data_IF_223263789929
#
_entry.id   IF_223263789929
#
_cell.length_a   1.000
_cell.length_b   1.000
_cell.length_c   1.000
_cell.angle_alpha   90.00
_cell.angle_beta   90.00
_cell.angle_gamma   90.00
#
_symmetry.space_group_name_H-M   'P 1'
#
loop_
_entity.id
_entity.type
_entity.pdbx_description
1 polymer ?
#
# COMPACT_ATOMS: atom_id res chain seq x y z
N UNK A 1 43.80 1.58 -2.72
CA UNK A 1 42.69 2.18 -2.65
C UNK A 1 41.47 1.65 -2.62
N UNK A 2 40.76 1.43 -3.82
CA UNK A 2 39.62 1.15 -4.27
C UNK A 2 39.12 -0.07 -3.34
N UNK A 3 40.07 -1.29 -2.53
CA UNK A 3 39.35 -2.29 -1.75
C UNK A 3 39.33 -1.55 -0.52
N UNK A 4 40.11 -0.29 -0.31
CA UNK A 4 39.20 0.04 1.39
C UNK A 4 37.95 0.37 0.78
N UNK A 5 37.70 0.57 -0.40
CA UNK A 5 36.19 1.68 -0.16
C UNK A 5 35.38 0.58 -0.45
N UNK A 6 35.29 -0.37 -1.40
CA UNK A 6 35.19 -1.99 -1.42
C UNK A 6 34.97 -2.36 -0.11
N UNK A 7 35.94 -2.45 0.93
CA UNK A 7 35.80 -2.94 2.25
C UNK A 7 34.72 -1.94 3.07
N UNK A 8 34.69 -0.47 2.81
CA UNK A 8 34.06 0.18 3.91
C UNK A 8 32.98 -0.03 3.37
N UNK A 9 32.16 -0.47 2.20
CA UNK A 9 30.95 -0.71 2.00
C UNK A 9 30.61 -1.24 2.78
N UNK A 10 30.72 -2.59 2.61
CA UNK A 10 30.23 -4.16 3.15
C UNK A 10 29.24 -3.34 5.13
N UNK A 11 30.25 -2.72 5.78
CA UNK A 11 29.56 -1.95 6.87
C UNK A 11 28.39 -1.47 6.69
N UNK A 12 27.90 -0.65 5.58
CA UNK A 12 26.71 -0.49 4.94
C UNK A 12 25.79 -0.93 4.44
N UNK A 13 26.42 -1.79 3.63
CA UNK A 13 25.61 -2.80 2.90
C UNK A 13 25.00 -4.00 3.65
N UNK A 14 26.06 -5.05 3.99
CA UNK A 14 25.67 -6.33 4.59
C UNK A 14 24.63 -5.92 5.80
N UNK A 15 24.50 -5.03 6.58
CA UNK A 15 23.90 -5.27 7.56
C UNK A 15 22.40 -4.91 8.17
N UNK A 16 22.51 -3.42 7.08
CA UNK A 16 21.07 -2.70 7.19
C UNK A 16 19.84 -2.22 6.03
N UNK A 17 20.64 -1.42 5.22
CA UNK A 17 20.09 -0.53 3.93
C UNK A 17 19.82 -1.93 2.64
N UNK A 18 20.54 -2.89 2.62
CA UNK A 18 20.17 -3.67 2.16
C UNK A 18 19.63 -3.03 -0.07
N UNK A 19 20.55 -1.97 -0.16
CA UNK A 19 19.76 -1.40 -1.25
C UNK A 19 19.98 -2.13 -2.60
N UNK A 20 19.01 -1.87 -3.44
CA UNK A 20 18.94 -2.62 -4.99
C UNK A 20 20.57 -2.04 -5.67
N UNK A 21 20.67 -0.95 -5.94
CA UNK A 21 21.41 -0.06 -6.37
C UNK A 21 22.27 1.21 -5.49
N UNK A 22 23.21 0.91 -5.91
CA UNK A 22 24.39 2.16 -5.00
C UNK A 22 25.01 3.04 -6.25
N UNK A 23 24.82 4.27 -5.75
CA UNK A 23 25.06 5.17 -7.06
C UNK A 23 26.76 5.90 -6.11
N UNK A 24 27.49 6.12 -7.20
CA UNK A 24 28.71 6.77 -6.79
C UNK A 24 28.94 7.87 -7.18
N UNK A 25 29.02 9.37 -6.35
CA UNK A 25 29.01 10.50 -6.98
C UNK A 25 30.60 11.12 -6.50
N UNK A 26 30.76 11.82 -7.45
CA UNK A 26 32.66 12.91 -7.21
C UNK A 26 33.84 12.29 -7.93
N UNK A 27 34.57 12.79 -7.72
CA UNK A 27 35.94 12.69 -9.01
C UNK A 27 36.32 11.51 -9.38
N UNK A 28 36.37 10.56 -8.39
CA UNK A 28 36.75 9.29 -8.23
C UNK A 28 36.28 8.51 -9.69
N UNK A 29 34.78 8.76 -9.74
CA UNK A 29 33.52 8.25 -10.93
C UNK A 29 34.76 8.59 -12.02
N UNK A 30 35.57 9.62 -12.67
CA UNK A 30 36.46 10.17 -13.35
C UNK A 30 37.51 8.39 -13.52
N UNK A 31 37.44 7.75 -12.78
CA UNK A 31 38.60 6.43 -12.90
C UNK A 31 38.00 5.30 -12.49
N UNK A 32 36.30 5.55 -13.23
CA UNK A 32 35.43 4.15 -12.70
C UNK A 32 35.59 3.15 -13.21
N UNK A 33 36.04 2.90 -14.68
CA UNK A 33 36.98 1.84 -15.47
C UNK A 33 37.39 1.13 -15.07
N UNK A 34 38.16 1.68 -14.04
CA UNK A 34 39.58 0.84 -12.99
C UNK A 34 38.91 0.49 -11.55
N UNK A 35 38.20 1.19 -10.77
CA UNK A 35 37.75 1.13 -9.71
C UNK A 35 36.62 0.46 -9.88
N UNK A 36 35.62 0.73 -10.11
CA UNK A 36 34.08 -0.21 -10.60
C UNK A 36 34.55 -1.43 -10.25
N UNK A 37 35.45 -2.16 -10.69
CA UNK A 37 35.24 -3.36 -10.58
C UNK A 37 35.50 -4.23 -9.96
N UNK A 38 36.95 -3.56 -9.28
CA UNK A 38 37.51 -4.21 -7.86
C UNK A 38 36.47 -3.88 -6.63
N UNK A 39 35.45 -2.49 -6.53
CA UNK A 39 34.38 -2.06 -5.81
C UNK A 39 33.64 -3.36 -5.64
N UNK A 40 32.74 -3.36 -7.16
CA UNK A 40 31.82 -4.18 -7.12
C UNK A 40 32.44 -5.94 -6.84
N UNK A 41 33.50 -6.38 -7.00
CA UNK A 41 34.16 -7.69 -6.20
C UNK A 41 33.99 -7.79 -4.60
N UNK A 42 34.62 -6.62 -4.55
CA UNK A 42 34.74 -6.48 -2.69
C UNK A 42 33.60 -6.30 -2.06
N UNK A 43 32.21 -6.03 -2.51
CA UNK A 43 30.80 -5.74 -2.38
C UNK A 43 30.15 -7.22 -2.55
N UNK A 44 30.58 -7.78 -3.38
CA UNK A 44 29.93 -9.01 -3.73
C UNK A 44 30.32 -9.73 -2.76
N UNK A 45 31.69 -9.90 -2.35
CA UNK A 45 32.14 -10.86 -1.24
C UNK A 45 31.65 -10.73 0.13
N UNK A 46 30.77 -9.68 0.26
CA UNK A 46 30.36 -8.99 1.41
C UNK A 46 28.66 -9.66 2.09
N UNK A 47 27.83 -9.93 0.62
CA UNK A 47 26.48 -10.59 0.66
C UNK A 47 26.92 -11.83 1.11
N UNK A 48 26.13 -12.22 2.43
CA UNK A 48 26.13 -13.78 2.86
C UNK A 48 24.88 -14.22 2.31
N UNK A 49 23.95 -14.13 2.06
CA UNK A 49 22.62 -13.68 1.42
C UNK A 49 21.70 -12.60 0.78
N UNK A 50 21.54 -13.38 -0.91
CA UNK A 50 20.83 -12.46 -1.41
C UNK A 50 21.88 -12.68 -2.73
N UNK A 51 21.27 -10.69 -3.86
CA UNK A 51 22.16 -10.43 -4.73
C UNK A 51 23.13 -9.42 -4.20
N UNK A 52 23.84 -9.06 -4.61
CA UNK A 52 24.77 -8.38 -4.07
C UNK A 52 24.01 -6.65 -4.94
N UNK A 53 24.19 -5.68 -4.68
CA UNK A 53 23.76 -4.35 -5.03
C UNK A 53 24.31 -4.16 -6.26
N UNK A 54 23.27 -3.54 -7.31
CA UNK A 54 24.12 -2.69 -8.52
C UNK A 54 24.72 -1.63 -8.41
N UNK A 55 26.53 -1.65 -8.50
CA UNK A 55 27.13 -0.29 -8.31
C UNK A 55 27.02 0.44 -9.53
N UNK A 56 27.07 1.61 -9.63
CA UNK A 56 27.31 2.16 -11.11
C UNK A 56 27.64 3.66 -10.18
N UNK A 57 28.76 4.25 -11.33
CA UNK A 57 28.26 6.11 -11.29
C UNK A 57 27.35 6.72 -11.49
N UNK A 58 27.61 8.10 -10.75
CA UNK A 58 26.51 8.81 -11.13
C UNK A 58 26.70 9.55 -12.56
N UNK A 59 25.69 9.41 -13.55
CA UNK A 59 25.80 9.88 -15.04
C UNK A 59 26.37 11.20 -15.67
N UNK A 60 26.12 11.92 -14.52
CA UNK A 60 27.05 13.26 -14.95
C UNK A 60 27.11 14.10 -13.12
N UNK A 61 28.47 13.84 -12.93
CA UNK A 61 28.70 13.45 -11.81
C UNK A 61 29.02 15.20 -10.94
N UNK A 62 29.40 15.93 -11.99
CA UNK A 62 29.86 17.66 -12.10
C UNK A 62 28.47 18.51 -11.40
N UNK A 63 27.20 17.84 -11.62
CA UNK A 63 25.93 18.38 -11.51
C UNK A 63 25.13 17.30 -10.37
N UNK A 64 25.43 16.20 -10.30
CA UNK A 64 24.79 15.18 -9.44
C UNK A 64 23.99 16.08 -7.80
N UNK A 65 24.93 16.70 -7.45
CA UNK A 65 24.94 17.52 -5.90
C UNK A 65 23.85 18.64 -6.50
N UNK A 66 24.19 19.28 -7.60
CA UNK A 66 23.36 20.82 -7.69
C UNK A 66 21.67 19.89 -7.75
N UNK A 67 21.64 19.02 -8.97
CA UNK A 67 20.36 18.35 -8.87
C UNK A 67 19.75 17.93 -7.93
N UNK A 68 20.77 16.97 -6.69
CA UNK A 68 19.87 17.12 -5.83
C UNK A 68 19.77 18.59 -4.61
N UNK A 69 20.44 19.20 -4.74
CA UNK A 69 19.99 20.93 -4.08
C UNK A 69 18.89 21.14 -4.43
N UNK A 70 18.58 21.05 -5.81
CA UNK A 70 17.25 21.79 -6.50
C UNK A 70 16.20 20.97 -6.00
N UNK A 71 16.26 19.57 -6.15
CA UNK A 71 15.60 18.30 -5.54
C UNK A 71 15.22 18.79 -4.51
N UNK A 72 16.20 19.06 -3.63
CA UNK A 72 15.28 18.99 -2.08
C UNK A 72 14.36 20.70 -1.93
N UNK A 73 14.97 21.63 -2.46
CA UNK A 73 14.42 22.87 -2.93
C UNK A 73 13.07 22.59 -3.04
N UNK A 74 12.34 21.98 -4.24
CA UNK A 74 11.57 21.79 -4.92
C UNK A 74 10.95 20.97 -4.22
N UNK A 75 11.29 19.23 -3.58
CA UNK A 75 10.50 18.97 -2.68
C UNK A 75 9.92 19.48 -1.55
N UNK A 76 10.56 20.97 -0.84
CA UNK A 76 10.12 21.26 0.37
C UNK A 76 8.96 22.32 0.01
N UNK A 77 8.91 23.00 -1.52
CA UNK A 77 7.96 23.78 -1.47
C UNK A 77 6.73 23.22 -2.38
N UNK A 78 6.55 21.96 -3.14
CA UNK A 78 5.85 21.08 -3.82
C UNK A 78 5.36 19.78 -3.23
N UNK A 79 6.03 19.17 -2.14
CA UNK A 79 6.11 17.95 -1.36
C UNK A 79 4.22 17.90 -1.08
N UNK A 80 3.83 19.34 -0.53
CA UNK A 80 2.48 19.55 -0.46
C UNK A 80 0.91 18.78 -1.05
N UNK A 81 1.97 19.54 -1.91
CA UNK A 81 0.91 18.93 -3.60
C UNK A 81 0.66 17.61 -4.12
N UNK A 82 1.79 16.61 -3.65
CA UNK A 82 1.73 15.36 -4.04
C UNK A 82 1.15 14.63 -3.08
N UNK A 83 0.95 15.22 -1.57
CA UNK A 83 0.56 14.32 -0.66
C UNK A 83 -0.92 14.63 -0.57
N UNK A 84 -1.27 15.83 -0.99
CA UNK A 84 -3.16 16.51 -1.30
C UNK A 84 -3.38 14.86 -2.66
N UNK A 85 -2.29 14.72 -3.73
CA UNK A 85 -2.82 14.09 -4.88
C UNK A 85 -2.70 12.38 -4.15
N UNK A 86 -1.95 12.03 -3.15
CA UNK A 86 -2.44 10.63 -2.42
C UNK A 86 -3.87 10.71 -1.45
N UNK A 87 -3.88 11.63 -1.00
CA UNK A 87 -5.35 11.76 0.07
C UNK A 87 -6.17 11.13 -1.04
N UNK A 88 -6.38 11.94 -2.44
CA UNK A 88 -7.43 11.68 -3.48
C UNK A 88 -7.44 10.37 -3.91
N UNK A 89 -6.22 9.79 -4.16
CA UNK A 89 -6.29 8.15 -4.22
C UNK A 89 -6.81 7.49 -3.40
N UNK A 90 -6.33 7.64 -2.10
CA UNK A 90 -6.24 6.97 -0.85
C UNK A 90 -7.76 6.84 0.19
N UNK A 91 -8.77 7.87 -0.26
CA UNK A 91 -9.52 7.77 1.37
C UNK A 91 -10.94 7.66 0.35
N UNK A 92 -11.17 6.34 0.02
CA UNK A 92 -12.66 5.92 0.62
C UNK A 92 -12.80 4.52 0.65
N UNK A 93 -12.63 3.71 1.99
CA UNK A 93 -12.57 2.57 2.72
C UNK A 93 -14.13 1.50 1.45
N UNK A 94 -14.05 0.67 1.10
CA UNK A 94 -15.05 0.40 -0.09
C UNK A 94 -15.99 -0.23 1.06
N UNK A 95 -15.79 -0.18 2.74
CA UNK A 95 -16.87 -0.48 3.73
C UNK A 95 -17.79 0.89 3.75
N UNK A 96 -17.67 1.81 3.78
CA UNK A 96 -18.06 3.51 4.02
C UNK A 96 -19.24 3.67 3.06
N UNK A 97 -18.72 3.27 2.39
CA UNK A 97 -19.98 3.60 0.82
C UNK A 97 -20.71 2.25 0.89
N UNK A 98 -20.93 1.21 1.73
CA UNK A 98 -21.64 0.14 1.54
C UNK A 98 -22.14 0.50 2.57
N UNK A 99 -21.67 0.59 3.99
CA UNK A 99 -22.88 0.80 4.89
C UNK A 99 -24.14 2.16 4.71
N UNK A 100 -23.89 3.00 3.97
CA UNK A 100 -24.56 3.91 3.66
C UNK A 100 -25.44 3.68 2.41
N UNK A 101 -25.22 2.39 1.11
CA UNK A 101 -25.81 2.04 0.89
C UNK A 101 -27.48 1.15 1.63
N UNK A 102 -26.23 0.27 2.38
CA UNK A 102 -27.13 -0.83 3.26
C UNK A 102 -28.55 0.13 4.07
N UNK A 103 -27.64 1.09 4.61
CA UNK A 103 -29.10 2.43 5.42
C UNK A 103 -30.09 2.65 4.67
N UNK A 104 -29.95 2.76 3.24
CA UNK A 104 -30.74 3.45 2.13
C UNK A 104 -31.62 2.21 1.87
N UNK A 105 -31.00 0.78 1.91
CA UNK A 105 -32.25 -0.08 1.25
C UNK A 105 -32.97 -0.60 2.92
N UNK A 106 -32.46 -0.55 4.04
CA UNK A 106 -33.51 -0.70 4.91
C UNK A 106 -34.62 0.85 5.42
N UNK A 107 -34.40 1.48 5.14
CA UNK A 107 -35.49 2.68 5.08
C UNK A 107 -36.76 2.51 4.09
N UNK A 108 -36.18 2.20 3.12
CA UNK A 108 -37.33 1.76 2.00
C UNK A 108 -37.71 0.14 2.10
N UNK A 109 -37.17 -0.50 3.18
CA UNK A 109 -37.67 -2.22 3.52
C UNK A 109 -38.71 -1.95 4.29
N UNK A 110 -38.74 -1.10 5.29
CA UNK A 110 -39.64 -0.42 6.26
C UNK A 110 -40.51 0.30 5.60
N UNK A 111 -40.61 1.14 5.11
CA UNK A 111 -41.46 1.48 4.39
C UNK A 111 -42.46 0.95 3.20
N UNK A 112 -42.10 -0.19 2.72
CA UNK A 112 -42.73 -0.70 1.90
C UNK A 112 -43.76 -1.74 3.11
N UNK A 113 -43.22 -2.75 3.72
CA UNK A 113 -44.10 -3.06 4.68
C UNK A 113 -45.48 -2.44 5.60
N UNK A 114 -45.16 -1.01 5.73
CA UNK A 114 -46.27 -0.41 6.51
C UNK A 114 -47.38 -0.28 5.32
N UNK A 115 -47.31 -0.01 4.17
CA UNK A 115 -48.21 -0.32 2.74
C UNK A 115 -48.79 -0.91 2.83
N UNK A 116 -48.73 -2.15 3.23
CA UNK A 116 -49.64 -3.33 3.32
C UNK A 116 -50.65 -3.55 4.52
N UNK A 117 -51.39 -2.71 4.42
CA UNK A 117 -52.61 -2.11 5.18
C UNK A 117 -53.35 -3.44 5.48
N UNK A 118 -53.97 -3.94 6.26
CA UNK A 118 -54.79 -5.08 6.43
C UNK A 118 -55.52 -6.08 5.68
N UNK A 119 -55.45 -7.34 5.29
CA UNK A 119 -56.34 -7.97 4.33
C UNK A 119 -57.97 -7.69 4.58
N UNK A 120 -58.50 -6.98 3.79
CA UNK A 120 -59.84 -6.94 3.65
C UNK A 120 -60.74 -8.04 3.06
N UNK A 121 -61.34 -8.06 4.99
CA UNK A 121 -62.55 -9.13 4.96
C UNK A 121 -63.68 -8.57 4.19
N UNK A 122 -64.02 -10.38 3.58
CA UNK A 122 -65.27 -9.87 2.23
C UNK A 122 -65.43 -11.02 1.40
N UNK A 123 -66.08 -12.20 2.37
CA UNK A 123 -66.67 -13.24 1.65
C UNK A 123 -66.48 -14.35 0.97
N UNK A 124 -66.64 -15.83 1.56
CA UNK A 124 -67.19 -16.36 0.80
C UNK A 124 -66.49 -17.86 1.71
N UNK A 125 -67.53 -18.89 2.27
CA UNK A 125 -67.71 -20.06 2.21
C UNK A 125 -67.31 -21.05 2.98
N UNK A 126 -67.58 -22.11 4.30
CA UNK A 126 -67.63 -22.99 4.53
C UNK A 126 -66.01 -23.69 4.55
N UNK A 127 -65.88 -23.65 6.42
CA UNK A 127 -65.94 -25.08 7.20
C UNK A 127 -64.59 -25.69 7.28
N UNK A 128 -64.10 -26.53 7.91
CA UNK A 128 -62.55 -26.57 8.13
C UNK A 128 -62.03 -28.39 7.95
N UNK A 129 -61.25 -29.40 7.80
CA UNK A 129 -60.27 -29.35 9.47
C UNK A 129 -59.02 -29.59 9.37
N UNK A 130 -58.71 -29.41 10.65
CA UNK A 130 -57.87 -30.65 11.54
C UNK A 130 -56.19 -30.60 11.10
N UNK A 131 -55.71 -29.59 12.76
CA UNK A 131 -54.78 -31.01 12.75
C UNK A 131 -52.78 -29.94 12.85
N UNK A 132 -52.60 -29.70 13.85
CA UNK A 132 -51.84 -30.09 14.40
C UNK A 132 -50.31 -29.82 14.62
N UNK A 133 -49.19 -29.46 15.67
CA UNK A 133 -48.45 -29.60 15.74
C UNK A 133 -46.89 -28.55 15.69
N UNK A 134 -46.53 -27.55 16.16
CA UNK A 134 -45.64 -28.02 17.33
C UNK A 134 -43.94 -27.47 17.68
N UNK A 135 -43.73 -27.25 18.10
CA UNK A 135 -41.85 -26.72 18.82
C UNK A 135 -41.66 -25.09 18.17
N UNK A 136 -41.74 -24.59 18.55
CA UNK A 136 -40.46 -24.27 20.20
C UNK A 136 -38.73 -24.08 19.20
N UNK A 137 -38.17 -23.35 19.07
CA UNK A 137 -37.55 -22.17 20.44
C UNK A 137 -36.40 -22.02 20.46
N UNK A 138 -35.61 -20.91 21.64
CA UNK A 138 -34.48 -20.58 21.60
C UNK A 138 -33.69 -19.53 20.66
N UNK A 139 -33.78 -18.35 20.82
CA UNK A 139 -32.64 -17.65 22.20
C UNK A 139 -31.28 -18.50 22.20
N UNK A 140 -30.05 -17.70 21.89
CA UNK A 140 -29.33 -17.30 23.10
C UNK A 140 -28.39 -16.10 22.90
N UNK A 141 -28.42 -14.99 23.60
CA UNK A 141 -27.53 -14.26 23.54
C UNK A 141 -26.18 -14.54 23.78
N UNK A 142 -25.04 -14.09 23.76
CA UNK A 142 -23.80 -14.00 24.12
C UNK A 142 -23.27 -12.49 23.13
#
# INVERSE_FOLDING_TARGET
MAHAIGRGMRTIIAPSLSPEEAVFVGEFTRLWNRLGPVIEAEVADSVLVGKPPRIRPAAEPSIARLRGTVGLVLQKHFAPFVERRRQFVGTQPAQARLQELEQSVDVVRTQRTDRQGPPSSGSAALHPPLRSGFYLGCHQTV
#
